data_IF_752349502301
#
_entry.id   IF_752349502301
#
_cell.length_a   1.000
_cell.length_b   1.000
_cell.length_c   1.000
_cell.angle_alpha   90.00
_cell.angle_beta   90.00
_cell.angle_gamma   90.00
#
_symmetry.space_group_name_H-M   'P 1'
#
loop_
_entity.id
_entity.type
_entity.pdbx_description
1 polymer ?
#
# COMPACT_ATOMS: atom_id res chain seq x y z
N UNK A 1 2.80 -10.21 -14.99
CA UNK A 1 3.32 -9.30 -15.56
C UNK A 1 4.59 -10.46 -16.43
N UNK A 2 5.05 -12.08 -15.46
CA UNK A 2 5.65 -12.80 -16.79
C UNK A 2 5.16 -12.80 -17.71
N UNK A 3 3.38 -13.59 -17.68
CA UNK A 3 2.71 -13.88 -19.08
C UNK A 3 2.25 -12.83 -19.76
N UNK A 4 2.45 -11.66 -19.35
CA UNK A 4 2.45 -10.56 -20.37
C UNK A 4 3.71 -10.01 -21.11
N UNK A 5 4.63 -10.66 -20.73
CA UNK A 5 5.66 -10.49 -20.99
C UNK A 5 6.46 -11.42 -21.96
N UNK A 6 5.52 -12.67 -21.67
CA UNK A 6 6.04 -13.84 -22.64
C UNK A 6 4.99 -13.35 -23.68
N UNK A 7 3.95 -13.12 -23.64
CA UNK A 7 3.33 -12.72 -24.67
C UNK A 7 3.89 -11.25 -25.69
N UNK A 8 4.80 -10.40 -25.21
CA UNK A 8 5.53 -9.38 -25.92
C UNK A 8 6.55 -9.94 -26.53
N UNK A 9 7.51 -10.72 -26.25
CA UNK A 9 8.13 -11.50 -26.24
C UNK A 9 7.99 -12.45 -27.33
N UNK A 10 6.89 -12.92 -27.45
CA UNK A 10 6.39 -13.81 -28.40
C UNK A 10 6.10 -12.79 -29.52
N UNK A 11 5.43 -11.79 -29.74
CA UNK A 11 5.26 -10.63 -30.73
C UNK A 11 6.22 -9.73 -31.09
N UNK A 12 7.06 -10.50 -30.65
CA UNK A 12 8.45 -9.13 -31.04
C UNK A 12 8.24 -8.29 -30.45
N UNK A 13 7.47 -7.31 -29.26
CA UNK A 13 7.42 -6.10 -29.01
C UNK A 13 8.28 -5.76 -27.62
N UNK A 14 8.35 -4.25 -27.65
CA UNK A 14 9.41 -4.21 -26.90
C UNK A 14 8.47 -3.44 -25.83
N UNK A 15 9.38 -4.11 -24.39
CA UNK A 15 8.88 -3.70 -22.88
C UNK A 15 9.38 -2.09 -22.40
N UNK A 16 8.72 -1.54 -21.87
CA UNK A 16 9.04 0.01 -20.91
C UNK A 16 9.56 -0.70 -19.75
N UNK A 17 10.84 -1.39 -19.23
CA UNK A 17 11.00 -1.41 -17.94
C UNK A 17 11.38 -0.81 -16.89
N UNK A 18 11.19 0.72 -17.25
CA UNK A 18 11.01 2.34 -16.01
C UNK A 18 9.64 1.73 -15.74
N UNK A 19 8.62 1.14 -16.23
CA UNK A 19 6.86 1.26 -16.10
C UNK A 19 7.06 0.44 -15.37
N UNK A 20 7.41 -0.71 -16.04
CA UNK A 20 6.82 -2.29 -15.26
C UNK A 20 7.65 -2.81 -14.22
N UNK A 21 8.86 -2.15 -13.69
CA UNK A 21 10.08 -2.60 -12.42
C UNK A 21 9.27 -1.31 -11.36
N UNK A 22 8.62 -0.26 -12.20
CA UNK A 22 8.12 0.74 -10.92
C UNK A 22 6.79 0.26 -10.61
N UNK A 23 5.74 -0.31 -11.54
CA UNK A 23 4.63 -0.97 -10.96
C UNK A 23 4.80 -2.29 -9.73
N UNK A 24 6.15 -3.17 -10.47
CA UNK A 24 6.15 -4.60 -9.58
C UNK A 24 6.75 -3.56 -8.07
N UNK A 25 7.86 -2.74 -8.33
CA UNK A 25 8.10 -2.36 -6.64
C UNK A 25 7.12 -1.81 -5.84
N UNK A 26 6.18 -0.89 -6.54
CA UNK A 26 4.68 -0.54 -5.71
C UNK A 26 4.08 -2.12 -5.35
N UNK A 27 4.10 -2.79 -6.31
CA UNK A 27 3.01 -3.92 -5.82
C UNK A 27 3.93 -4.70 -4.53
N UNK A 28 5.35 -4.69 -4.65
CA UNK A 28 6.23 -5.50 -3.38
C UNK A 28 5.87 -4.89 -2.29
N UNK A 29 6.31 -3.53 -2.23
CA UNK A 29 6.10 -2.59 -0.90
C UNK A 29 4.68 -2.61 -0.33
N UNK A 30 3.95 -2.84 -1.40
CA UNK A 30 2.57 -2.49 -1.06
C UNK A 30 1.82 -4.22 -0.07
N UNK A 31 2.38 -4.69 -0.56
CA UNK A 31 2.06 -6.06 0.28
C UNK A 31 2.79 -6.86 1.01
N UNK A 32 4.33 -6.32 1.37
CA UNK A 32 4.99 -6.06 2.50
C UNK A 32 4.46 -5.38 3.54
N UNK A 33 3.59 -4.22 3.39
CA UNK A 33 3.21 -3.21 4.17
C UNK A 33 1.54 -3.89 4.40
N UNK A 34 0.74 -4.17 3.59
CA UNK A 34 -0.72 -4.62 3.57
C UNK A 34 -0.83 -6.07 3.85
N UNK A 35 0.10 -6.65 3.53
CA UNK A 35 -0.66 -7.88 3.57
C UNK A 35 -1.48 -8.37 3.02
N UNK A 36 -2.64 -9.54 3.31
CA UNK A 36 -3.75 -10.18 2.99
C UNK A 36 -4.93 -9.14 2.36
N UNK A 37 -4.56 -7.56 3.38
CA UNK A 37 -5.62 -6.58 2.95
C UNK A 37 -5.27 -5.85 2.16
N UNK A 38 -4.58 -6.05 1.20
CA UNK A 38 -3.74 -5.02 0.19
C UNK A 38 -5.00 -5.59 -1.31
N UNK A 39 -5.58 -7.31 -1.70
CA UNK A 39 -6.32 -7.45 -2.36
C UNK A 39 -7.69 -7.03 -1.89
N UNK A 40 -8.26 -7.25 -0.40
CA UNK A 40 -9.82 -6.45 0.28
C UNK A 40 -9.38 -4.58 0.00
N UNK A 41 -8.36 -4.09 -0.16
CA UNK A 41 -8.29 -2.70 -0.40
C UNK A 41 -8.56 -2.35 -1.96
N UNK A 42 -7.98 -3.24 -2.78
CA UNK A 42 -7.99 -3.14 -3.97
C UNK A 42 -9.48 -3.31 -4.28
N UNK A 43 -9.98 -4.22 -3.88
CA UNK A 43 -11.60 -4.81 -4.25
C UNK A 43 -12.79 -3.27 -3.83
N UNK A 44 -12.35 -2.78 -3.14
CA UNK A 44 -13.23 -1.98 -2.09
C UNK A 44 -13.41 -0.50 -3.40
N UNK A 45 -12.32 -0.32 -3.71
CA UNK A 45 -11.76 0.47 -4.72
C UNK A 45 -12.39 0.38 -6.38
N UNK A 46 -12.35 -0.94 -6.77
CA UNK A 46 -12.36 -0.92 -8.20
C UNK A 46 -10.52 -0.78 -8.71
N UNK A 47 -9.79 -0.85 -8.22
CA UNK A 47 -8.37 -0.80 -8.63
C UNK A 47 -7.53 -0.45 -7.19
N UNK A 48 -5.80 -0.65 -7.02
CA UNK A 48 -4.71 -0.65 -6.47
C UNK A 48 -5.01 1.04 -6.26
N UNK A 49 -5.32 2.03 -4.99
CA UNK A 49 -5.50 2.48 -4.72
C UNK A 49 -3.96 3.19 -4.83
N UNK A 50 -3.28 2.77 -4.13
CA UNK A 50 -1.91 3.63 -4.17
C UNK A 50 -0.97 3.73 -5.22
N UNK A 51 -1.92 3.54 -7.10
CA UNK A 51 -1.27 3.81 -8.38
C UNK A 51 -1.09 5.28 -8.67
N UNK A 52 -1.66 6.22 -7.89
CA UNK A 52 -1.62 7.06 -7.75
C UNK A 52 -0.15 7.95 -7.25
N UNK A 53 0.39 7.13 -6.48
CA UNK A 53 2.04 7.39 -5.91
C UNK A 53 3.07 6.88 -7.42
N UNK A 54 2.26 6.02 -8.77
CA UNK A 54 3.71 6.14 -9.23
C UNK A 54 3.22 6.80 -10.98
N UNK A 55 1.81 6.76 -10.72
CA UNK A 55 1.17 7.33 -12.24
C UNK A 55 0.84 8.85 -12.27
N UNK A 56 0.31 8.95 -11.18
CA UNK A 56 0.38 10.81 -10.45
C UNK A 56 2.00 11.62 -10.49
N UNK A 57 2.72 12.32 -11.85
CA UNK A 57 4.07 12.91 -11.64
C UNK A 57 3.46 14.14 -11.03
N UNK A 58 2.19 15.00 -11.23
CA UNK A 58 1.90 16.19 -10.89
C UNK A 58 1.34 15.86 -9.63
N UNK A 59 2.16 16.71 -8.40
CA UNK A 59 1.85 16.98 -6.66
C UNK A 59 0.82 18.04 -6.76
N UNK A 60 -0.47 17.97 -7.45
CA UNK A 60 -1.54 19.23 -7.73
C UNK A 60 -2.59 18.69 -6.23
N UNK A 61 -3.58 19.74 -6.30
CA UNK A 61 -4.70 19.61 -5.17
C UNK A 61 -5.23 18.44 -6.05
N UNK A 62 -5.53 17.98 -7.09
CA UNK A 62 -5.95 16.65 -7.22
C UNK A 62 -5.19 15.32 -6.56
N UNK A 63 -3.94 15.34 -6.79
CA UNK A 63 -2.83 14.60 -5.92
C UNK A 63 -3.13 14.45 -4.45
N UNK A 64 -3.59 15.84 -3.68
CA UNK A 64 -3.88 15.68 -2.28
C UNK A 64 -4.84 14.96 -2.07
N UNK A 65 -6.07 15.49 -2.96
CA UNK A 65 -6.96 14.93 -2.55
C UNK A 65 -7.44 13.49 -2.72
N UNK A 66 -6.76 12.68 -3.14
CA UNK A 66 -6.61 11.12 -3.94
C UNK A 66 -5.63 11.02 -2.57
N UNK A 67 -4.78 11.31 -2.76
CA UNK A 67 -3.83 10.44 -1.35
C UNK A 67 -4.23 11.07 0.44
N UNK A 68 -5.14 12.13 0.48
CA UNK A 68 -6.00 12.20 1.47
C UNK A 68 -6.86 11.20 1.70
N UNK A 69 -7.70 10.20 0.95
CA UNK A 69 -8.53 9.04 0.77
C UNK A 69 -7.51 8.13 1.29
N UNK A 70 -6.03 8.07 0.73
CA UNK A 70 -5.56 6.78 1.21
C UNK A 70 -5.43 6.53 2.47
N UNK A 71 -5.29 7.71 3.55
CA UNK A 71 -4.94 8.07 5.04
C UNK A 71 -6.38 7.55 5.29
N UNK A 72 -7.74 7.31 4.81
CA UNK A 72 -8.92 6.72 5.70
C UNK A 72 -8.88 5.72 5.19
N UNK A 73 -8.56 5.08 4.03
CA UNK A 73 -8.72 3.89 3.69
C UNK A 73 -7.21 2.97 5.39
N UNK A 74 -6.13 3.47 5.27
CA UNK A 74 -5.27 2.88 6.38
C UNK A 74 -6.22 2.93 7.62
N UNK A 75 -6.87 4.19 8.20
CA UNK A 75 -7.32 4.28 9.20
C UNK A 75 -8.47 3.02 9.53
N UNK A 76 -8.95 2.95 8.47
CA UNK A 76 -10.40 1.88 8.25
C UNK A 76 -9.52 0.11 8.87
N UNK A 77 -8.87 0.31 8.00
CA UNK A 77 -7.95 -1.13 7.99
C UNK A 77 -7.41 -1.67 9.31
N UNK A 78 -6.52 -0.49 10.32
CA UNK A 78 -5.93 -0.39 11.54
C UNK A 78 -7.01 -0.47 12.60
N UNK A 79 -8.38 0.06 12.34
CA UNK A 79 -9.54 0.07 13.36
C UNK A 79 -9.76 -1.48 13.41
N UNK A 80 -10.22 -2.07 12.17
CA UNK A 80 -10.69 -3.04 11.52
C UNK A 80 -9.62 -4.20 12.52
N UNK A 81 -8.16 -4.21 12.71
CA UNK A 81 -7.33 -5.27 12.92
C UNK A 81 -7.78 -5.33 14.04
N UNK A 82 -7.57 -4.08 14.97
CA UNK A 82 -8.13 -4.17 16.30
C UNK A 82 -8.97 -4.71 16.89
N UNK A 83 -10.16 -4.82 15.84
CA UNK A 83 -11.41 -5.21 16.22
C UNK A 83 -11.06 -7.40 16.00
N UNK A 84 -10.63 -7.88 14.42
CA UNK A 84 -11.30 -9.10 14.19
C UNK A 84 -9.95 -10.04 14.77
N UNK A 85 -9.34 -9.65 15.21
CA UNK A 85 -8.30 -10.38 16.48
C UNK A 85 -7.36 -11.60 15.34
N UNK A 86 -7.73 -11.41 14.44
CA UNK A 86 -7.09 -12.28 13.09
C UNK A 86 -5.46 -11.75 13.44
N UNK A 87 -4.44 -12.60 13.10
CA UNK A 87 -2.99 -13.07 13.23
C UNK A 87 -2.38 -11.98 11.51
N UNK A 88 -1.35 -11.41 11.48
CA UNK A 88 -0.89 -10.62 10.66
C UNK A 88 0.63 -10.47 10.83
N UNK A 89 1.28 -10.93 9.53
CA UNK A 89 2.50 -10.95 9.18
C UNK A 89 3.25 -10.20 8.38
N UNK A 90 2.67 -8.96 8.80
CA UNK A 90 3.36 -7.64 7.78
C UNK A 90 3.62 -6.24 8.65
N UNK A 91 3.85 -5.62 8.03
CA UNK A 91 4.82 -4.04 8.51
C UNK A 91 3.43 -3.48 9.28
N UNK A 92 2.59 -3.25 9.13
CA UNK A 92 1.22 -2.99 9.65
C UNK A 92 0.95 -3.70 11.14
N UNK A 93 1.17 -4.91 11.13
CA UNK A 93 0.93 -5.69 12.28
C UNK A 93 2.19 -5.57 13.09
N UNK A 94 3.45 -5.43 12.51
CA UNK A 94 4.69 -4.73 13.32
C UNK A 94 4.18 -3.63 13.64
N UNK A 95 3.96 -2.24 13.22
CA UNK A 95 3.58 -1.01 14.05
C UNK A 95 2.95 -1.37 15.14
N UNK A 96 2.13 -2.00 14.82
CA UNK A 96 0.85 -2.14 15.73
C UNK A 96 1.16 -3.02 17.38
N UNK A 97 2.23 -3.94 16.73
CA UNK A 97 2.69 -3.92 17.89
C UNK A 97 3.77 -3.85 18.75
N UNK A 98 4.02 -2.19 17.87
CA UNK A 98 5.33 -1.82 18.28
C UNK A 98 5.16 -0.97 19.60
N UNK A 99 6.48 -0.57 20.77
CA UNK A 99 6.15 -0.18 21.75
C UNK A 99 7.34 0.65 22.03
N UNK A 100 6.69 1.83 22.28
CA UNK A 100 8.00 2.99 22.88
C UNK A 100 9.00 2.19 23.55
N UNK A 101 10.10 2.97 23.43
CA UNK A 101 11.37 2.06 24.92
C UNK A 101 11.50 2.71 25.95
N UNK A 102 10.93 4.07 26.04
CA UNK A 102 10.82 4.72 27.62
C UNK A 102 9.76 4.71 28.17
N UNK A 103 8.40 4.63 27.46
CA UNK A 103 7.02 4.31 28.30
C UNK A 103 6.21 3.33 27.79
N UNK A 104 6.69 2.44 27.47
CA UNK A 104 6.11 1.31 27.26
C UNK A 104 4.88 1.71 25.88
N UNK A 105 4.42 2.71 25.69
CA UNK A 105 3.13 3.13 24.69
C UNK A 105 3.12 2.65 23.76
N UNK A 106 1.85 2.13 23.61
CA UNK A 106 1.82 1.63 21.99
C UNK A 106 1.94 2.99 21.13
N UNK A 107 1.77 2.64 19.51
CA UNK A 107 1.27 3.65 18.44
C UNK A 107 -0.05 4.32 18.73
N UNK A 108 -0.17 5.59 18.59
CA UNK A 108 -1.67 5.83 18.18
C UNK A 108 -1.86 5.04 17.09
N UNK A 109 -3.29 5.51 16.37
CA UNK A 109 -3.35 5.31 15.59
C UNK A 109 -3.38 6.46 14.31
N UNK A 110 -2.76 7.93 15.10
CA UNK A 110 -2.55 9.14 14.13
C UNK A 110 -1.19 8.63 13.85
N UNK A 111 -0.33 8.02 15.09
CA UNK A 111 1.17 8.08 14.39
C UNK A 111 1.27 6.78 13.56
N UNK A 112 0.56 5.71 13.71
CA UNK A 112 0.29 4.25 12.67
C UNK A 112 0.00 5.26 11.22
N UNK A 113 -0.76 5.98 11.18
CA UNK A 113 -1.13 6.65 9.87
C UNK A 113 0.03 7.42 9.18
N UNK A 114 0.60 8.13 9.86
CA UNK A 114 1.39 8.93 9.49
C UNK A 114 2.64 8.23 9.28
N UNK A 115 3.03 7.22 9.59
CA UNK A 115 4.06 6.17 9.56
C UNK A 115 3.99 5.63 7.85
N UNK A 116 2.67 5.12 8.04
CA UNK A 116 2.33 4.18 7.11
C UNK A 116 2.31 4.78 5.70
N UNK A 117 2.25 6.64 5.87
CA UNK A 117 1.75 7.42 4.86
C UNK A 117 2.56 8.11 4.14
N UNK A 118 3.87 8.48 4.91
CA UNK A 118 5.47 8.71 4.87
C UNK A 118 5.85 8.42 3.06
#
# INVERSE_FOLDING_TARGET
MLERWEELARRGEPVNLTEEMSELTLQIVLRAIFGRDLERMSAELGGNPFEVVTKEQARNLQFAYKFRSLARLVAGLIARRRTDGEEHFDFVAMLMNARDKETGAPMSDRELIDEIMT
#
